data_IF_493247876131
#
_entry.id   IF_493247876131
#
_cell.length_a   1.000
_cell.length_b   1.000
_cell.length_c   1.000
_cell.angle_alpha   90.00
_cell.angle_beta   90.00
_cell.angle_gamma   90.00
#
_symmetry.space_group_name_H-M   'P 1'
#
loop_
_entity.id
_entity.type
_entity.pdbx_description
1 polymer ?
#
# COMPACT_ATOMS: atom_id res chain seq x y z
N UNK A 1 8.87 -29.93 -2.16
CA UNK A 1 8.99 -29.03 -0.70
C UNK A 1 7.42 -28.00 -1.57
N UNK A 2 6.54 -28.36 -1.45
CA UNK A 2 5.50 -27.04 -1.11
C UNK A 2 6.05 -25.48 -1.00
N UNK A 3 5.78 -24.74 -1.91
CA UNK A 3 5.86 -23.20 -1.21
C UNK A 3 5.01 -22.39 -0.49
N UNK A 4 5.26 -21.96 0.19
CA UNK A 4 4.01 -21.23 1.89
C UNK A 4 4.24 -19.73 0.97
N UNK A 5 2.72 -19.58 0.74
CA UNK A 5 2.27 -18.25 0.50
C UNK A 5 2.42 -17.54 2.07
N UNK A 6 2.58 -15.88 2.26
CA UNK A 6 2.20 -15.64 3.32
C UNK A 6 1.27 -13.60 2.75
N UNK A 7 0.42 -13.75 3.15
CA UNK A 7 -0.44 -12.24 2.96
C UNK A 7 -0.55 -11.21 3.85
N UNK A 8 0.41 -10.13 3.85
CA UNK A 8 0.36 -9.67 4.91
C UNK A 8 0.10 -8.08 4.63
N UNK A 9 -1.34 -7.25 4.90
CA UNK A 9 -1.73 -5.68 4.95
C UNK A 9 -0.55 -4.74 5.17
N UNK A 10 0.05 -4.25 4.01
CA UNK A 10 0.53 -2.96 4.38
C UNK A 10 -0.36 -1.83 4.29
N UNK A 11 -0.55 -1.64 5.81
CA UNK A 11 -1.75 -0.70 5.89
C UNK A 11 -0.91 0.75 5.88
N UNK A 12 -1.80 1.55 5.01
CA UNK A 12 -1.09 2.82 3.91
C UNK A 12 0.59 2.84 4.53
N UNK A 13 1.66 2.33 4.15
CA UNK A 13 3.01 2.43 4.10
C UNK A 13 2.71 3.93 2.80
N UNK A 14 3.41 4.79 3.95
CA UNK A 14 3.61 6.35 3.52
C UNK A 14 4.05 7.10 2.37
N UNK A 15 4.67 6.02 1.63
CA UNK A 15 4.87 5.57 0.09
C UNK A 15 3.61 5.74 -0.74
N UNK A 16 2.46 5.26 -0.28
CA UNK A 16 1.21 4.49 -1.30
C UNK A 16 0.19 5.65 -0.47
N UNK A 17 -0.85 5.93 -1.47
CA UNK A 17 -2.53 6.89 -0.62
C UNK A 17 -2.84 5.62 -0.61
N UNK A 18 -2.69 4.44 -0.62
CA UNK A 18 -3.71 3.47 -0.68
C UNK A 18 -3.24 1.94 0.16
N UNK A 19 -4.27 1.11 1.00
CA UNK A 19 -3.85 -0.03 1.60
C UNK A 19 -3.12 -0.71 0.46
N UNK A 20 -2.39 -1.72 0.82
CA UNK A 20 -1.02 -2.65 -0.12
C UNK A 20 -1.55 -3.51 0.78
N UNK A 21 -0.72 -4.49 -0.02
CA UNK A 21 -0.54 -5.93 0.62
C UNK A 21 1.04 -6.08 0.83
N UNK A 22 1.84 -6.58 1.24
CA UNK A 22 3.44 -7.81 0.48
C UNK A 22 2.63 -8.97 0.17
N UNK A 23 3.42 -9.67 -0.53
CA UNK A 23 3.16 -10.78 -1.08
C UNK A 23 4.80 -11.78 -0.49
N UNK A 24 4.50 -12.59 0.28
CA UNK A 24 5.43 -13.37 1.06
C UNK A 24 5.71 -14.98 0.09
N UNK A 25 6.65 -15.26 -0.71
CA UNK A 25 6.49 -16.81 -0.88
C UNK A 25 7.82 -17.31 -0.32
N UNK A 26 7.47 -18.19 0.71
CA UNK A 26 9.08 -18.45 0.95
C UNK A 26 9.83 -17.56 2.26
N UNK A 27 8.89 -16.45 2.24
CA UNK A 27 9.98 -15.14 2.90
C UNK A 27 10.48 -14.26 2.16
N UNK A 28 10.26 -14.36 0.73
CA UNK A 28 10.59 -13.52 -0.04
C UNK A 28 9.64 -12.64 -0.94
N UNK A 29 9.69 -11.44 -0.81
CA UNK A 29 9.02 -10.40 -1.26
C UNK A 29 8.79 -10.49 -2.86
N UNK A 30 8.31 -11.25 -3.46
CA UNK A 30 7.61 -11.14 -4.67
C UNK A 30 7.52 -9.77 -5.67
N UNK A 31 6.86 -8.71 -5.08
CA UNK A 31 6.87 -7.69 -6.06
C UNK A 31 8.59 -6.93 -6.23
N UNK A 32 8.86 -7.07 -4.68
CA UNK A 32 9.95 -5.91 -4.29
C UNK A 32 11.32 -6.86 -5.03
N UNK A 33 10.99 -8.33 -5.18
CA UNK A 33 11.99 -8.86 -5.92
C UNK A 33 12.12 -8.64 -7.56
N UNK A 34 10.43 -8.17 -8.11
CA UNK A 34 10.62 -7.91 -9.47
C UNK A 34 10.92 -6.79 -9.98
N UNK A 35 11.44 -5.73 -9.18
CA UNK A 35 11.29 -4.45 -9.59
C UNK A 35 13.02 -4.03 -8.98
N UNK A 36 13.89 -3.10 -9.73
CA UNK A 36 15.47 -2.45 -9.61
C UNK A 36 14.81 -1.87 -7.93
N UNK A 37 15.64 -2.19 -7.09
CA UNK A 37 15.75 -1.87 -5.74
C UNK A 37 15.57 -0.56 -5.39
N UNK A 38 15.11 0.18 -6.43
CA UNK A 38 15.03 1.62 -6.27
C UNK A 38 13.40 1.82 -6.20
N UNK A 39 12.91 0.42 -6.86
CA UNK A 39 11.18 0.47 -7.52
C UNK A 39 10.96 1.21 -8.78
N UNK A 40 10.02 1.39 -9.19
CA UNK A 40 9.70 1.78 -10.68
C UNK A 40 9.98 3.42 -10.54
N UNK A 41 10.98 3.55 -11.65
CA UNK A 41 11.11 5.30 -11.33
C UNK A 41 11.33 6.13 -10.37
N UNK A 42 12.01 5.38 -9.49
CA UNK A 42 12.14 5.98 -7.76
C UNK A 42 10.85 5.81 -7.20
N UNK A 43 9.87 5.74 -7.86
CA UNK A 43 8.72 5.19 -7.00
C UNK A 43 8.72 3.76 -6.28
N UNK A 44 8.19 3.80 -4.88
CA UNK A 44 7.63 2.50 -4.21
C UNK A 44 6.96 1.81 -4.53
N UNK A 45 7.21 0.57 -4.69
CA UNK A 45 6.28 -0.73 -5.18
C UNK A 45 5.98 -1.49 -4.33
N UNK A 46 4.82 -2.01 -4.04
CA UNK A 46 4.40 -2.87 -3.05
C UNK A 46 2.91 -3.83 -3.58
N UNK A 47 2.85 -5.05 -2.96
CA UNK A 47 1.07 -6.01 -3.77
C UNK A 47 -0.33 -4.89 -3.69
N UNK A 48 -0.76 -4.68 -4.67
CA UNK A 48 -1.94 -3.89 -4.68
C UNK A 48 -2.69 -4.49 -3.52
N UNK A 49 -4.14 -3.62 -3.70
CA UNK A 49 -4.98 -3.10 -2.47
C UNK A 49 -5.33 -4.61 -1.66
N UNK A 50 -5.37 -4.88 -0.70
CA UNK A 50 -6.52 -6.26 -0.64
C UNK A 50 -7.93 -6.33 -1.20
N UNK A 51 -8.72 -5.41 -1.73
CA UNK A 51 -9.91 -5.83 -2.64
C UNK A 51 -9.49 -6.38 -3.86
N UNK A 52 -8.37 -5.56 -4.25
CA UNK A 52 -8.12 -6.22 -5.87
C UNK A 52 -7.86 -7.92 -5.48
N UNK A 53 -6.61 -7.97 -4.70
CA UNK A 53 -5.63 -9.37 -4.52
C UNK A 53 -6.73 -10.40 -3.65
N UNK A 54 -7.69 -10.10 -3.31
CA UNK A 54 -8.61 -10.59 -2.34
C UNK A 54 -10.08 -10.53 -3.11
N UNK A 55 -10.61 -10.25 -3.88
CA UNK A 55 -11.88 -9.97 -4.69
C UNK A 55 -11.69 -11.18 -6.07
N UNK A 56 -12.74 -11.07 -6.38
CA UNK A 56 -13.10 -12.31 -7.27
C UNK A 56 -12.47 -12.96 -8.64
N UNK A 57 -11.75 -11.61 -9.02
CA UNK A 57 -10.68 -11.87 -10.08
C UNK A 57 -9.23 -11.55 -9.83
N UNK A 58 -9.32 -12.07 -8.03
CA UNK A 58 -7.70 -11.16 -7.26
C UNK A 58 -7.29 -12.89 -7.18
N UNK A 59 -6.36 -13.42 -6.25
CA UNK A 59 -5.58 -14.17 -5.86
C UNK A 59 -5.94 -15.47 -5.61
N UNK A 60 -7.56 -16.12 -5.32
CA UNK A 60 -8.25 -17.01 -5.34
C UNK A 60 -8.35 -18.22 -6.77
N UNK A 61 -7.80 -19.61 -5.79
CA UNK A 61 -7.50 -20.23 -7.49
C UNK A 61 -8.52 -21.30 -7.67
N UNK A 62 -8.34 -20.98 -9.04
CA UNK A 62 -9.44 -21.36 -10.08
C UNK A 62 -8.86 -22.61 -10.55
N UNK A 63 -9.77 -23.97 -11.22
CA UNK A 63 -9.04 -24.82 -12.43
C UNK A 63 -8.66 -24.29 -13.60
N UNK A 64 -9.78 -23.09 -13.91
CA UNK A 64 -8.96 -22.26 -15.10
C UNK A 64 -7.53 -21.17 -14.82
N UNK A 65 -6.84 -21.55 -15.65
CA UNK A 65 -5.69 -20.68 -15.67
C UNK A 65 -5.94 -19.15 -15.76
N UNK A 66 -5.43 -18.06 -14.93
CA UNK A 66 -5.49 -16.94 -14.78
C UNK A 66 -4.60 -15.54 -14.62
N UNK A 67 -4.19 -14.62 -15.48
CA UNK A 67 -3.08 -13.59 -15.43
C UNK A 67 -4.10 -12.82 -14.08
N UNK A 68 -3.15 -12.68 -12.98
CA UNK A 68 -3.43 -11.99 -11.89
C UNK A 68 -2.58 -10.48 -11.89
N UNK A 69 -3.22 -9.68 -11.57
CA UNK A 69 -2.03 -8.45 -11.29
C UNK A 69 -1.84 -8.48 -9.78
N UNK A 70 -0.51 -8.54 -9.68
CA UNK A 70 -0.48 -8.72 -7.82
C UNK A 70 0.07 -7.69 -7.79
N UNK A 71 0.73 -6.57 -8.27
CA UNK A 71 1.24 -5.44 -7.89
C UNK A 71 2.32 -4.68 -8.36
N UNK A 72 2.59 -3.20 -8.31
CA UNK A 72 3.69 -2.43 -8.77
C UNK A 72 3.47 -0.80 -8.11
N UNK A 73 3.79 0.26 -8.75
CA UNK A 73 3.52 1.39 -7.95
C UNK A 73 2.23 2.20 -7.81
N UNK A 74 1.96 1.79 -9.15
CA UNK A 74 0.10 2.09 -9.42
C UNK A 74 -0.29 1.38 -10.65
N UNK A 75 -1.85 0.77 -10.53
CA UNK A 75 -2.14 0.39 -11.62
C UNK A 75 -2.26 0.45 -12.99
N UNK A 76 -2.08 1.99 -13.33
CA UNK A 76 -1.89 2.63 -14.43
C UNK A 76 -0.42 3.27 -15.09
N UNK A 77 0.50 3.24 -14.08
CA UNK A 77 1.52 3.39 -14.77
C UNK A 77 2.71 1.59 -15.20
N UNK A 78 2.63 1.08 -14.16
CA UNK A 78 3.51 -0.52 -14.10
C UNK A 78 2.33 -1.78 -12.96
N UNK A 79 2.70 -2.78 -13.80
CA UNK A 79 2.37 -3.66 -13.34
C UNK A 79 2.93 -5.29 -13.11
N UNK A 80 3.02 -5.76 -11.99
CA UNK A 80 3.47 -7.14 -12.08
C UNK A 80 2.34 -7.94 -12.25
N UNK A 81 2.20 -9.06 -13.48
CA UNK A 81 1.38 -9.88 -13.26
C UNK A 81 1.90 -11.51 -13.16
N UNK A 82 1.32 -12.32 -12.42
CA UNK A 82 1.45 -13.81 -12.75
C UNK A 82 0.24 -14.19 -13.02
N UNK A 83 0.16 -16.05 -13.67
CA UNK A 83 -0.30 -16.55 -13.91
C UNK A 83 -0.25 -17.57 -12.72
N UNK A 84 -1.68 -17.41 -12.31
CA UNK A 84 -2.54 -18.43 -11.63
C UNK A 84 -3.76 -19.15 -11.91
N UNK A 85 -3.14 -20.79 -11.73
CA UNK A 85 -3.41 -22.13 -12.26
C UNK A 85 -3.52 -23.00 -10.75
N UNK A 86 -5.09 -23.65 -10.81
CA UNK A 86 -4.87 -25.39 -9.98
C UNK A 86 -4.77 -26.10 -10.72
N UNK A 87 -3.61 -27.01 -10.65
CA UNK A 87 -3.80 -28.71 -11.04
C UNK A 87 -3.54 -29.69 -9.93
N UNK A 88 -4.57 -29.92 -9.70
CA UNK A 88 -5.05 -31.67 -8.75
C UNK A 88 -5.35 -30.20 -7.55
N UNK A 89 -4.17 -30.87 -6.59
CA UNK A 89 -3.57 -30.24 -5.20
C UNK A 89 -2.64 -29.26 -5.01
N UNK A 90 -2.51 -29.19 -6.34
CA UNK A 90 -1.12 -27.70 -6.60
C UNK A 90 -1.78 -26.65 -6.72
N UNK A 91 -1.57 -25.34 -6.53
CA UNK A 91 -1.78 -24.04 -7.26
C UNK A 91 -0.50 -24.03 -7.25
N UNK A 92 -0.02 -23.62 -8.69
CA UNK A 92 0.85 -22.97 -9.70
C UNK A 92 0.79 -21.39 -10.12
N UNK A 93 1.82 -20.90 -9.80
CA UNK A 93 2.33 -19.72 -9.83
C UNK A 93 3.21 -19.52 -10.95
N UNK A 94 3.63 -19.68 -11.92
CA UNK A 94 3.94 -19.23 -13.54
C UNK A 94 4.19 -18.14 -14.20
N UNK A 95 5.31 -17.98 -15.04
CA UNK A 95 4.57 -16.91 -16.51
C UNK A 95 4.72 -15.22 -15.83
N UNK A 96 5.15 -15.03 -14.64
CA UNK A 96 5.49 -13.71 -14.63
C UNK A 96 5.85 -12.99 -15.58
N UNK A 97 5.59 -11.40 -15.83
CA UNK A 97 5.18 -10.65 -16.87
C UNK A 97 5.50 -9.11 -15.83
N UNK A 98 6.26 -8.25 -16.01
CA UNK A 98 6.36 -6.76 -15.89
C UNK A 98 5.78 -5.69 -16.92
N UNK A 99 4.59 -5.29 -16.35
CA UNK A 99 4.00 -4.13 -17.84
C UNK A 99 4.21 -2.98 -17.40
N UNK A 100 4.74 -1.93 -18.44
CA UNK A 100 4.98 -0.53 -18.27
C UNK A 100 3.96 0.06 -19.27
N UNK A 101 2.60 0.93 -19.04
CA UNK A 101 2.05 1.46 -19.50
C UNK A 101 1.14 0.49 -20.89
N UNK A 102 0.94 -0.45 -20.32
CA UNK A 102 0.53 -1.73 -21.30
C UNK A 102 1.23 -2.59 -21.95
N UNK A 103 2.43 -2.36 -22.01
CA UNK A 103 3.25 -2.96 -22.71
C UNK A 103 4.32 -3.84 -21.96
N UNK A 104 4.46 -5.13 -22.32
CA UNK A 104 5.33 -6.00 -21.72
C UNK A 104 6.81 -5.67 -21.59
N UNK A 105 7.50 -5.30 -20.46
CA UNK A 105 9.18 -4.49 -20.24
C UNK A 105 9.63 -5.64 -19.86
N UNK A 106 9.23 -6.80 -19.22
CA UNK A 106 9.94 -8.26 -18.94
C UNK A 106 9.01 -9.16 -18.62
N UNK A 107 9.42 -10.56 -19.13
CA UNK A 107 8.86 -11.72 -19.08
C UNK A 107 9.13 -13.01 -18.36
N UNK A 108 9.03 -13.73 -17.92
CA UNK A 108 9.10 -15.07 -17.47
C UNK A 108 10.64 -14.92 -16.66
N UNK A 109 11.87 -15.26 -17.09
CA UNK A 109 13.29 -15.19 -16.22
C UNK A 109 13.54 -13.69 -15.93
N UNK A 110 13.06 -12.95 -17.30
CA UNK A 110 13.85 -11.63 -16.71
C UNK A 110 13.09 -10.81 -15.60
N UNK A 111 12.22 -10.84 -15.26
CA UNK A 111 11.36 -10.47 -14.21
C UNK A 111 12.01 -10.88 -12.70
N UNK A 112 13.44 -12.29 -12.96
CA UNK A 112 13.43 -12.64 -11.79
C UNK A 112 12.81 -13.51 -10.70
N UNK A 113 11.42 -14.07 -10.49
CA UNK A 113 10.99 -14.96 -10.42
C UNK A 113 10.48 -15.69 -11.27
N UNK A 114 10.50 -17.16 -10.23
CA UNK A 114 10.89 -18.39 -10.76
C UNK A 114 9.09 -18.70 -10.64
N UNK A 115 9.08 -20.49 -11.26
CA UNK A 115 7.68 -21.06 -11.00
C UNK A 115 7.08 -21.25 -9.23
N UNK A 116 6.06 -20.92 -9.14
CA UNK A 116 6.09 -21.31 -7.35
C UNK A 116 5.02 -22.48 -7.23
N UNK A 117 4.68 -23.67 -6.71
CA UNK A 117 4.03 -24.59 -6.35
C UNK A 117 3.76 -24.37 -4.97
N UNK A 118 2.31 -24.55 -4.88
CA UNK A 118 1.52 -24.04 -3.55
C UNK A 118 0.71 -25.24 -3.51
N UNK A 119 0.84 -26.01 -2.02
CA UNK A 119 -0.54 -26.80 -1.45
C UNK A 119 -1.91 -26.26 -1.66
N UNK A 120 -2.99 -26.59 -2.69
CA UNK A 120 -3.52 -26.04 -2.52
C UNK A 120 -5.01 -25.91 -1.24
N UNK A 121 -4.25 -26.47 -0.24
CA UNK A 121 -5.41 -26.32 0.72
C UNK A 121 -4.81 -25.02 1.89
N UNK A 122 -3.35 -25.13 1.55
CA UNK A 122 -2.55 -24.25 2.34
C UNK A 122 -3.01 -22.55 1.94
N UNK A 123 -2.93 -23.08 0.47
CA UNK A 123 -2.81 -21.85 -0.22
C UNK A 123 -4.43 -20.97 0.48
N UNK A 124 -5.48 -21.62 0.25
CA UNK A 124 -6.66 -21.42 0.26
C UNK A 124 -6.99 -20.79 1.90
N UNK A 125 -6.18 -21.50 2.76
CA UNK A 125 -6.58 -21.33 4.25
C UNK A 125 -5.53 -19.89 4.48
N UNK A 126 -4.73 -19.81 3.68
CA UNK A 126 -4.21 -17.87 3.57
C UNK A 126 -4.76 -17.00 3.23
N UNK A 127 -5.33 -17.39 2.13
CA UNK A 127 -6.44 -16.14 1.11
C UNK A 127 -7.52 -16.20 2.18
N UNK A 128 -8.30 -16.64 3.00
CA UNK A 128 -9.35 -17.12 3.96
C UNK A 128 -8.53 -16.06 4.90
N UNK A 129 -7.42 -16.41 5.58
CA UNK A 129 -6.69 -15.56 6.90
C UNK A 129 -6.63 -14.02 6.40
N UNK A 130 -6.49 -13.97 5.40
CA UNK A 130 -5.77 -13.20 5.27
C UNK A 130 -6.91 -11.68 4.70
N UNK A 131 -7.82 -12.32 4.24
CA UNK A 131 -9.70 -11.78 3.68
C UNK A 131 -9.92 -11.36 5.53
N UNK A 132 -9.83 -12.27 6.41
CA UNK A 132 -10.09 -12.09 7.65
C UNK A 132 -8.97 -10.84 8.71
N UNK A 133 -7.87 -10.77 7.90
CA UNK A 133 -6.93 -10.27 8.18
C UNK A 133 -7.09 -8.40 7.95
N UNK A 134 -8.09 -8.40 6.11
CA UNK A 134 -8.55 -7.23 5.57
C UNK A 134 -9.72 -7.01 5.85
N UNK A 135 -10.79 -7.69 6.47
CA UNK A 135 -11.77 -7.33 6.68
C UNK A 135 -11.98 -7.12 8.32
N UNK A 136 -10.97 -6.80 8.89
CA UNK A 136 -11.06 -6.32 10.31
C UNK A 136 -10.76 -4.69 10.57
N UNK A 137 -12.30 -4.20 10.31
CA UNK A 137 -12.26 -3.05 10.75
C UNK A 137 -11.78 -2.39 12.19
N UNK A 138 -11.54 -1.16 12.85
CA UNK A 138 -11.32 -0.66 13.75
C UNK A 138 -11.36 0.80 13.04
N UNK A 139 -11.94 1.58 14.15
CA UNK A 139 -12.34 3.11 14.13
C UNK A 139 -11.11 4.03 13.31
N UNK A 140 -9.90 3.95 14.07
CA UNK A 140 -8.65 4.57 12.92
C UNK A 140 -8.76 4.26 11.77
N UNK A 141 -8.94 2.96 11.17
CA UNK A 141 -9.07 2.64 9.73
C UNK A 141 -10.46 3.01 9.29
N UNK A 142 -11.53 3.31 9.66
CA UNK A 142 -12.45 3.64 9.21
C UNK A 142 -12.75 5.47 9.03
N UNK A 143 -11.72 6.21 9.90
CA UNK A 143 -11.19 7.49 10.09
C UNK A 143 -10.15 7.73 9.17
N UNK A 144 -9.02 7.19 8.88
CA UNK A 144 -8.36 6.94 7.78
C UNK A 144 -8.68 6.97 6.13
N UNK A 145 -9.46 5.68 6.00
CA UNK A 145 -10.22 5.76 5.24
C UNK A 145 -11.57 6.89 4.37
N UNK A 146 -12.30 7.50 5.45
CA UNK A 146 -13.27 8.40 5.14
C UNK A 146 -12.24 10.28 5.70
N UNK A 147 -11.23 9.96 5.75
CA UNK A 147 -10.58 11.47 5.62
C UNK A 147 -9.38 11.56 4.31
N UNK A 148 -8.72 10.06 3.85
CA UNK A 148 -8.89 10.10 2.48
C UNK A 148 -9.67 10.26 1.63
N UNK A 149 -10.98 9.81 1.59
CA UNK A 149 -12.08 10.25 0.76
C UNK A 149 -12.53 11.66 1.03
N UNK A 150 -12.29 12.04 2.26
CA UNK A 150 -12.34 13.77 2.27
C UNK A 150 -11.96 14.96 1.40
N UNK A 151 -10.48 14.51 1.64
CA UNK A 151 -9.14 15.43 1.08
C UNK A 151 -8.59 15.15 -0.41
N UNK A 152 -9.52 13.65 -0.73
CA UNK A 152 -9.81 13.67 -2.23
C UNK A 152 -10.93 14.76 -2.63
N UNK A 153 -11.70 14.44 -2.16
CA UNK A 153 -13.08 15.29 -3.01
C UNK A 153 -12.97 16.60 -2.88
N UNK A 154 -12.40 16.97 -1.77
CA UNK A 154 -11.81 19.02 -1.69
C UNK A 154 -10.72 18.98 -2.38
N UNK A 155 -10.62 18.25 -3.51
CA UNK A 155 -9.36 18.85 -4.21
C UNK A 155 -7.83 18.69 -3.91
N UNK A 156 -7.60 17.86 -2.07
CA UNK A 156 -6.02 18.39 -2.13
C UNK A 156 -5.00 17.40 -2.32
N UNK A 157 -5.30 16.45 -3.45
CA UNK A 157 -4.58 15.28 -4.05
C UNK A 157 -3.40 15.69 -4.84
N UNK A 158 -2.96 17.23 -4.63
CA UNK A 158 -1.97 17.56 -5.64
C UNK A 158 -0.76 18.71 -4.51
N UNK A 159 -2.18 19.71 -3.66
CA UNK A 159 -1.32 20.20 -3.54
C UNK A 159 -2.27 20.71 -1.56
N UNK A 160 -1.51 20.32 -0.77
CA UNK A 160 -1.86 20.18 0.88
C UNK A 160 -2.10 21.35 1.27
N UNK A 161 -2.97 22.82 0.60
CA UNK A 161 -3.10 23.73 1.10
C UNK A 161 -2.15 24.87 1.53
N UNK A 162 -2.32 25.45 2.64
CA UNK A 162 -1.59 26.81 3.11
C UNK A 162 -0.25 26.48 3.27
N UNK A 163 -0.13 25.14 4.31
CA UNK A 163 1.49 24.96 4.68
C UNK A 163 1.42 23.44 4.30
N UNK A 164 0.70 22.90 3.81
CA UNK A 164 1.38 21.42 3.58
C UNK A 164 1.38 21.28 1.95
N UNK A 165 2.55 20.84 1.69
CA UNK A 165 2.78 21.41 -0.19
C UNK A 165 2.21 20.01 -0.55
N UNK A 166 2.73 18.69 0.16
CA UNK A 166 1.83 17.61 -0.41
C UNK A 166 1.49 16.36 0.87
N UNK A 167 0.60 15.56 0.79
CA UNK A 167 0.04 14.52 1.31
C UNK A 167 1.11 13.61 0.92
N UNK A 168 1.70 12.89 1.98
CA UNK A 168 2.29 11.58 1.83
C UNK A 168 1.94 10.20 1.99
N UNK A 169 1.20 9.96 2.92
CA UNK A 169 0.13 8.77 3.14
C UNK A 169 -0.88 9.68 4.71
N UNK A 170 -1.66 8.99 4.70
CA UNK A 170 -3.10 8.98 5.78
C UNK A 170 -2.97 7.55 6.06
N UNK A 171 -2.56 6.79 7.31
CA UNK A 171 -2.70 5.66 7.76
C UNK A 171 -3.27 4.97 9.06
N UNK A 172 -3.44 4.16 9.25
CA UNK A 172 -4.26 2.88 10.86
C UNK A 172 -3.33 2.48 10.93
N UNK A 173 -2.33 2.21 11.97
CA UNK A 173 -1.54 0.99 12.04
C UNK A 173 -2.19 -0.17 13.18
N UNK A 174 -2.38 -1.31 12.67
CA UNK A 174 -2.79 -2.36 13.59
C UNK A 174 -2.00 -2.16 15.23
N UNK A 175 -1.17 -1.75 15.24
CA UNK A 175 -0.12 -1.79 16.69
C UNK A 175 -0.66 -0.49 17.28
N UNK A 176 -1.24 0.41 16.66
CA UNK A 176 -2.07 1.29 17.33
C UNK A 176 -3.17 1.60 16.96
N UNK A 177 -4.03 0.64 17.13
CA UNK A 177 -5.57 0.77 16.74
C UNK A 177 -6.79 2.27 16.94
N UNK A 178 -6.03 3.04 17.76
CA UNK A 178 -6.66 4.24 18.11
C UNK A 178 -5.91 5.38 17.91
N UNK A 179 -5.45 5.46 16.59
CA UNK A 179 -4.52 6.38 16.27
C UNK A 179 -4.81 6.39 14.55
N UNK A 180 -4.71 7.47 14.34
CA UNK A 180 -4.73 7.57 12.52
C UNK A 180 -3.37 8.75 12.33
N UNK A 181 -2.76 7.74 11.59
CA UNK A 181 -1.10 8.79 11.33
C UNK A 181 -1.03 9.25 10.03
N UNK A 182 -0.48 10.90 9.67
CA UNK A 182 -0.70 11.48 8.90
C UNK A 182 0.62 11.67 8.63
N UNK A 183 1.06 11.75 7.22
CA UNK A 183 2.78 11.69 6.74
C UNK A 183 2.52 12.87 5.45
N UNK A 184 3.47 13.92 6.01
CA UNK A 184 3.19 14.90 4.62
C UNK A 184 4.46 15.90 4.55
N UNK A 185 4.58 16.66 3.18
CA UNK A 185 6.27 17.78 3.15
C UNK A 185 4.99 18.83 3.32
N UNK A 186 5.88 19.54 4.31
CA UNK A 186 4.91 21.07 4.89
C UNK A 186 6.24 22.06 3.46
N UNK A 187 5.10 23.06 3.28
CA UNK A 187 5.43 24.29 3.05
C UNK A 187 6.51 25.17 4.34
N UNK A 188 7.41 25.66 3.78
CA UNK A 188 7.79 26.59 4.72
C UNK A 188 7.33 28.37 4.33
N UNK A 189 6.76 28.29 5.29
CA UNK A 189 5.56 29.67 5.52
C UNK A 189 6.97 30.91 6.53
N UNK A 190 7.71 30.46 7.16
CA UNK A 190 8.73 31.11 8.13
C UNK A 190 10.14 31.43 7.42
N UNK A 191 10.31 30.57 6.42
CA UNK A 191 12.07 31.40 6.06
C UNK A 191 13.01 29.90 7.05
N UNK A 192 13.40 29.82 8.27
CA UNK A 192 13.86 29.22 8.87
C UNK A 192 13.62 27.13 8.48
N UNK A 193 13.03 27.05 7.81
CA UNK A 193 12.27 25.56 7.73
C UNK A 193 13.18 24.96 6.84
N UNK A 194 13.77 25.90 5.64
CA UNK A 194 15.34 25.69 4.49
C UNK A 194 16.08 24.62 5.30
N UNK A 195 16.47 25.00 6.56
CA UNK A 195 17.38 23.84 7.39
C UNK A 195 17.22 22.79 7.63
N UNK A 196 15.20 22.25 7.55
CA UNK A 196 14.91 20.90 7.77
C UNK A 196 13.93 19.98 6.84
N UNK A 197 14.77 20.02 5.73
CA UNK A 197 14.01 19.69 5.00
C UNK A 197 13.56 17.62 5.33
N UNK A 198 12.52 17.79 5.09
CA UNK A 198 12.47 15.85 5.63
C UNK A 198 10.30 16.05 5.30
N UNK A 199 9.98 14.23 5.52
CA UNK A 199 8.79 13.88 5.88
C UNK A 199 8.55 14.46 7.22
N UNK A 200 7.17 15.01 7.45
CA UNK A 200 6.60 14.91 8.79
C UNK A 200 5.14 14.18 9.30
N UNK A 201 5.60 13.50 10.29
CA UNK A 201 4.43 12.76 10.75
C UNK A 201 3.25 13.00 11.87
N UNK A 202 2.28 13.13 11.95
CA UNK A 202 1.31 13.71 12.88
C UNK A 202 0.55 12.64 13.14
N UNK A 203 -0.01 12.25 14.13
CA UNK A 203 -1.04 11.18 14.78
C UNK A 203 -2.05 11.92 15.38
N UNK A 204 -3.05 11.69 14.98
CA UNK A 204 -4.21 12.18 15.49
C UNK A 204 -4.99 10.82 16.52
N UNK A 205 -5.37 10.66 17.83
CA UNK A 205 -6.11 9.81 18.49
C UNK A 205 -7.62 10.04 17.99
N UNK A 206 -8.32 8.75 17.98
CA UNK A 206 -9.33 7.93 17.56
C UNK A 206 -9.93 7.50 18.32
N UNK A 207 -11.24 8.49 18.63
CA UNK A 207 -12.31 7.65 19.67
C UNK A 207 -13.45 7.68 19.50
N UNK A 208 -14.78 7.70 20.31
CA UNK A 208 -15.91 7.01 19.99
C UNK A 208 -16.87 7.77 18.73
N UNK A 209 -16.67 8.82 18.23
CA UNK A 209 -17.10 9.98 17.44
C UNK A 209 -17.41 8.96 16.22
N UNK A 210 -18.39 9.49 15.48
CA UNK A 210 -18.67 9.13 14.31
C UNK A 210 -17.28 8.96 13.46
N UNK A 211 -16.52 7.90 12.43
CA UNK A 211 -15.92 8.15 11.97
C UNK A 211 -15.54 9.23 10.31
N UNK A 212 -16.73 9.59 10.20
CA UNK A 212 -17.14 10.75 9.10
C UNK A 212 -16.55 12.16 9.54
N UNK A 213 -17.17 12.37 10.60
CA UNK A 213 -16.84 13.65 11.79
C UNK A 213 -16.02 13.84 11.99
N UNK A 214 -14.93 12.76 12.69
CA UNK A 214 -13.75 13.00 12.71
C UNK A 214 -12.71 12.88 12.08
N UNK A 215 -12.67 11.98 10.54
CA UNK A 215 -12.19 12.25 9.73
C UNK A 215 -12.80 13.76 8.93
N UNK A 216 -13.88 14.76 8.91
CA UNK A 216 -13.77 16.10 8.44
C UNK A 216 -13.17 16.97 9.19
N UNK A 217 -13.47 16.96 10.81
CA UNK A 217 -12.65 17.65 12.34
C UNK A 217 -10.82 17.52 11.73
N UNK A 218 -10.22 16.14 11.51
CA UNK A 218 -9.01 16.39 10.88
C UNK A 218 -8.72 17.02 9.65
N UNK A 219 -9.23 16.88 8.81
CA UNK A 219 -9.15 17.44 7.52
C UNK A 219 -8.99 18.93 7.52
N UNK A 220 -10.12 19.64 8.52
CA UNK A 220 -10.31 21.00 9.33
C UNK A 220 -9.15 21.24 9.72
N UNK A 221 -8.35 20.79 10.66
CA UNK A 221 -7.41 20.77 11.74
C UNK A 221 -6.08 20.89 9.93
N UNK A 222 -5.93 19.69 9.42
CA UNK A 222 -4.61 19.46 8.02
C UNK A 222 -5.29 20.76 7.39
N UNK A 223 -6.14 21.50 7.49
CA UNK A 223 -6.14 22.92 6.47
C UNK A 223 -5.62 24.68 7.07
N UNK A 224 -6.13 24.40 8.56
CA UNK A 224 -5.96 25.60 8.99
C UNK A 224 -4.97 25.36 9.96
N UNK A 225 -4.21 24.99 10.70
CA UNK A 225 -3.47 24.64 11.58
C UNK A 225 -2.04 24.40 11.45
N UNK A 226 -1.18 25.40 11.14
CA UNK A 226 -0.01 24.69 11.12
C UNK A 226 1.01 23.14 12.14
N UNK A 227 0.62 22.32 11.79
CA UNK A 227 0.79 20.74 12.95
C UNK A 227 2.10 20.57 12.98
N UNK A 228 2.86 21.21 12.55
CA UNK A 228 4.84 20.78 12.78
C UNK A 228 5.16 20.96 13.98
N UNK A 229 4.57 21.35 15.07
CA UNK A 229 4.79 21.33 16.09
C UNK A 229 4.33 20.11 17.12
N UNK A 230 3.81 19.34 16.82
CA UNK A 230 3.27 17.98 17.02
C UNK A 230 3.42 17.36 16.19
N UNK A 231 4.10 17.40 14.90
CA UNK A 231 4.78 16.38 14.45
C UNK A 231 5.75 15.97 14.07
N UNK A 232 6.70 14.59 14.61
CA UNK A 232 7.48 14.20 14.20
C UNK A 232 8.45 14.60 12.75
N UNK A 233 9.72 15.02 12.67
CA UNK A 233 10.42 15.31 11.76
C UNK A 233 11.36 14.13 11.23
N UNK A 234 11.05 13.59 10.00
CA UNK A 234 11.50 12.36 9.99
C UNK A 234 12.74 13.01 8.46
N UNK A 235 13.95 13.64 8.64
CA UNK A 235 15.06 13.87 7.62
C UNK A 235 14.91 13.18 6.77
N UNK A 236 15.22 14.09 5.52
CA UNK A 236 15.45 13.52 4.05
C UNK A 236 17.17 12.27 3.98
N UNK A 237 17.00 11.17 4.26
CA UNK A 237 18.17 10.19 3.99
C UNK A 237 18.46 10.47 3.04
N UNK A 238 19.86 11.26 2.88
CA UNK A 238 20.97 11.67 2.04
C UNK A 238 21.21 10.35 1.65
N UNK A 239 21.30 10.13 0.51
CA UNK A 239 22.32 8.88 -0.24
C UNK A 239 23.49 9.48 0.05
N UNK A 240 24.53 8.52 0.54
CA UNK A 240 25.95 8.52 0.37
C UNK A 240 26.04 7.81 -0.98
#
# INVERSE_FOLDING_TARGET
MADVLRLEPLLFPAEFTSHRMRLLINGLDVVAAAYPPDGFHRQPVAGFAPSWLLGPDGLTATPEAREVAVGGSDMSEDQLTVHVSQAGSDVIWDRWRLRVIDRVHKEGPEVGLGSFRFDSHAYADEIAQAAERAARTWPARSVAENLQATLCREGWGQDGGAWIRRYVAIRAPHDRPEVVEISYYARDLSGLRYELPGRYVVTFPVDDTDPDVQAQAIAHRLGDEDLKPISVHQPRRRHR
#
